data_IF_552156266023
#
_entry.id   IF_552156266023
#
_cell.length_a   1.000
_cell.length_b   1.000
_cell.length_c   1.000
_cell.angle_alpha   90.00
_cell.angle_beta   90.00
_cell.angle_gamma   90.00
#
_symmetry.space_group_name_H-M   'P 1'
#
loop_
_entity.id
_entity.type
_entity.pdbx_description
1 polymer ?
#
# COMPACT_ATOMS: atom_id res chain seq x y z
N UNK A 1 -27.91 19.25 -15.60
CA UNK A 1 -26.54 19.12 -15.95
C UNK A 1 -25.48 19.84 -14.94
N UNK A 2 -25.77 21.28 -14.58
CA UNK A 2 -25.39 22.07 -13.77
C UNK A 2 -25.26 21.26 -12.15
N UNK A 3 -25.60 20.77 -11.28
CA UNK A 3 -25.58 19.95 -10.17
C UNK A 3 -24.96 18.97 -9.57
N UNK A 4 -24.72 17.94 -11.28
CA UNK A 4 -23.79 16.96 -11.27
C UNK A 4 -22.49 17.54 -11.29
N UNK A 5 -21.93 18.72 -12.14
CA UNK A 5 -20.90 19.00 -12.41
C UNK A 5 -19.99 19.82 -10.75
N UNK A 6 -21.15 20.98 -9.86
CA UNK A 6 -21.01 21.12 -8.74
C UNK A 6 -20.22 20.30 -7.72
N UNK A 7 -21.26 18.83 -7.89
CA UNK A 7 -20.99 17.64 -7.00
C UNK A 7 -19.20 17.18 -7.10
N UNK A 8 -19.60 16.39 -8.37
CA UNK A 8 -17.57 16.19 -8.74
C UNK A 8 -16.97 17.14 -8.70
N UNK A 9 -17.01 18.58 -8.62
CA UNK A 9 -15.60 19.24 -8.45
C UNK A 9 -15.56 19.53 -6.54
N UNK A 10 -17.05 19.35 -5.97
CA UNK A 10 -16.40 19.36 -4.36
C UNK A 10 -15.31 17.92 -3.86
N UNK A 11 -16.38 16.72 -4.37
CA UNK A 11 -15.91 15.48 -4.41
C UNK A 11 -13.98 15.40 -5.09
N UNK A 12 -13.81 16.10 -5.80
CA UNK A 12 -12.32 16.52 -6.67
C UNK A 12 -12.06 16.93 -5.41
N UNK A 13 -12.30 18.31 -4.81
CA UNK A 13 -11.52 19.25 -3.70
C UNK A 13 -11.17 18.39 -2.59
N UNK A 14 -12.19 18.01 -2.09
CA UNK A 14 -11.81 17.07 -0.63
C UNK A 14 -11.20 15.81 -1.31
N UNK A 15 -10.82 14.92 -1.61
CA UNK A 15 -10.26 13.83 -2.47
C UNK A 15 -8.27 14.64 -2.50
N UNK A 16 -8.36 15.74 -3.33
CA UNK A 16 -7.26 16.50 -3.35
C UNK A 16 -6.71 16.74 -1.93
N UNK A 17 -7.67 17.54 -0.84
CA UNK A 17 -7.60 17.89 0.86
C UNK A 17 -7.29 16.59 1.39
N UNK A 18 -7.56 15.80 1.09
CA UNK A 18 -7.27 14.29 2.33
C UNK A 18 -5.83 13.71 1.29
N UNK A 19 -5.94 13.36 -0.15
CA UNK A 19 -4.19 13.14 -0.65
C UNK A 19 -2.87 14.11 -0.37
N UNK A 20 -3.29 14.83 -0.47
CA UNK A 20 -2.26 16.34 0.13
C UNK A 20 -1.80 16.40 1.77
N UNK A 21 -2.92 15.87 2.79
CA UNK A 21 -3.11 15.54 4.09
C UNK A 21 -2.01 13.89 4.49
N UNK A 22 -2.32 12.88 3.35
CA UNK A 22 -2.17 12.10 3.74
C UNK A 22 -0.04 11.63 2.93
N UNK A 23 -0.21 12.69 2.11
CA UNK A 23 1.48 13.08 1.62
C UNK A 23 2.49 13.43 2.92
N UNK A 24 1.51 14.78 3.74
CA UNK A 24 2.23 15.16 4.75
C UNK A 24 2.86 14.16 5.73
N UNK A 25 1.39 13.60 5.91
CA UNK A 25 1.98 12.66 7.40
C UNK A 25 3.00 11.54 6.92
N UNK A 26 3.02 11.16 5.40
CA UNK A 26 3.78 9.75 4.99
C UNK A 26 5.19 10.65 5.17
N UNK A 27 5.32 12.01 4.85
CA UNK A 27 6.68 12.85 4.23
C UNK A 27 7.57 13.17 6.08
N UNK A 28 6.59 12.95 7.46
CA UNK A 28 7.21 12.82 8.70
C UNK A 28 8.31 11.90 8.46
N UNK A 29 8.34 10.65 8.03
CA UNK A 29 8.70 9.37 7.97
C UNK A 29 9.54 9.03 7.04
N UNK A 30 9.28 9.33 5.52
CA UNK A 30 10.13 9.27 4.51
C UNK A 30 10.67 10.82 3.66
N UNK A 31 11.46 10.81 4.51
CA UNK A 31 12.17 11.72 3.59
C UNK A 31 13.09 11.71 2.39
N UNK A 32 13.08 13.09 1.71
CA UNK A 32 13.75 12.51 0.37
C UNK A 32 13.59 11.99 -0.99
N UNK A 33 12.15 11.01 -0.86
CA UNK A 33 11.23 10.61 -1.76
C UNK A 33 9.87 10.66 -2.10
N UNK A 34 9.88 12.24 -2.38
CA UNK A 34 8.29 12.61 -2.48
C UNK A 34 7.57 12.14 -4.03
N UNK A 35 8.44 11.49 -4.91
CA UNK A 35 7.73 11.01 -6.29
C UNK A 35 7.67 9.38 -5.82
N UNK A 36 8.75 8.71 -5.55
CA UNK A 36 8.23 7.66 -5.20
C UNK A 36 7.05 7.20 -4.23
N UNK A 37 7.04 8.12 -2.76
CA UNK A 37 5.56 8.10 -2.41
C UNK A 37 3.98 8.39 -3.12
N UNK A 38 4.59 9.44 -3.82
CA UNK A 38 2.91 9.74 -4.95
C UNK A 38 3.19 8.47 -5.84
N UNK A 39 4.27 7.66 -6.26
CA UNK A 39 3.56 6.54 -7.57
C UNK A 39 3.54 5.49 -7.10
N UNK A 40 3.32 5.26 -5.68
CA UNK A 40 3.07 3.76 -4.61
C UNK A 40 1.37 4.47 -4.41
N UNK A 41 0.97 5.94 -4.15
CA UNK A 41 0.05 6.04 -3.95
C UNK A 41 -0.69 5.73 -4.84
N UNK A 42 -0.41 6.34 -5.93
CA UNK A 42 -1.41 6.05 -7.27
C UNK A 42 -1.44 4.66 -7.59
N UNK A 43 -0.50 3.93 -7.28
CA UNK A 43 -0.59 2.52 -7.58
C UNK A 43 -1.64 2.06 -7.09
N UNK A 44 -1.78 2.75 -5.66
CA UNK A 44 -2.18 1.75 -4.72
C UNK A 44 -3.96 1.77 -4.97
N UNK A 45 -4.45 3.44 -5.36
CA UNK A 45 -5.64 3.94 -5.64
C UNK A 45 -6.34 3.24 -7.29
N UNK A 46 -5.05 2.67 -7.69
CA UNK A 46 -5.13 2.46 -8.83
C UNK A 46 -5.59 0.63 -8.83
N UNK A 47 -5.52 0.04 -7.78
CA UNK A 47 -5.70 -1.27 -7.56
C UNK A 47 -4.62 -1.73 -8.12
N UNK A 48 -2.94 -1.09 -8.43
CA UNK A 48 -2.67 -1.97 -9.26
C UNK A 48 -1.28 -2.31 -8.56
N UNK A 49 -0.15 -2.83 -8.81
CA UNK A 49 1.46 -3.66 -7.93
C UNK A 49 2.33 -2.97 -8.55
N UNK A 50 3.11 -2.26 -7.31
CA UNK A 50 4.23 -1.49 -7.56
C UNK A 50 5.39 -2.29 -7.36
N UNK A 51 6.23 -2.44 -8.37
CA UNK A 51 8.08 -2.94 -8.04
C UNK A 51 8.57 -2.11 -6.97
N UNK A 52 9.55 -2.07 -5.96
CA UNK A 52 10.23 -0.66 -5.26
C UNK A 52 11.78 -1.13 -5.97
N UNK A 53 12.35 -0.95 -7.18
CA UNK A 53 13.57 -1.10 -7.07
C UNK A 53 14.98 -0.34 -6.54
N UNK A 54 16.05 -0.24 -6.49
CA UNK A 54 17.16 0.08 -5.04
C UNK A 54 17.98 -0.36 -4.56
N UNK A 55 18.76 -0.18 -4.06
CA UNK A 55 19.69 -0.61 -2.67
C UNK A 55 19.06 -0.76 -1.91
N UNK A 56 19.68 -1.57 -1.19
CA UNK A 56 19.08 -1.74 0.23
C UNK A 56 19.28 -0.82 1.41
N UNK A 57 18.18 -0.78 2.41
CA UNK A 57 18.41 -0.25 3.24
C UNK A 57 17.84 1.64 3.21
N UNK A 58 17.49 1.96 1.76
CA UNK A 58 16.63 2.92 1.61
C UNK A 58 15.60 3.01 1.87
N UNK A 59 14.63 2.37 3.01
CA UNK A 59 13.54 2.73 3.75
C UNK A 59 12.51 1.62 2.90
N UNK A 60 12.64 1.26 1.94
CA UNK A 60 11.67 0.21 1.09
C UNK A 60 10.60 -0.13 1.73
N UNK A 61 11.19 -1.05 3.27
CA UNK A 61 10.42 -1.73 3.72
C UNK A 61 9.30 -0.21 5.24
N UNK A 62 10.38 0.45 5.09
CA UNK A 62 10.25 1.27 6.24
C UNK A 62 8.56 2.29 5.35
N UNK A 63 8.44 2.84 3.75
CA UNK A 63 7.65 3.27 3.30
C UNK A 63 5.94 2.49 3.22
N UNK A 64 6.55 1.42 3.00
CA UNK A 64 4.87 0.69 2.34
C UNK A 64 4.22 0.41 4.04
N UNK A 65 5.47 0.39 5.33
CA UNK A 65 4.74 0.18 6.75
C UNK A 65 3.70 1.31 7.21
N UNK A 66 4.74 1.93 6.95
CA UNK A 66 4.51 3.80 7.07
C UNK A 66 3.03 4.16 6.43
N UNK A 67 2.85 3.70 5.34
CA UNK A 67 1.58 3.77 4.19
C UNK A 67 0.51 3.13 4.36
N UNK A 68 0.72 1.76 4.83
CA UNK A 68 -0.22 0.72 5.50
C UNK A 68 -0.83 1.56 6.98
N UNK A 69 -0.08 1.80 7.69
CA UNK A 69 -0.52 3.00 9.23
C UNK A 69 -1.08 4.02 8.95
N UNK A 70 -0.98 4.67 7.76
CA UNK A 70 -1.29 6.52 7.87
C UNK A 70 -2.82 5.75 7.17
N UNK A 71 -3.01 4.60 6.51
CA UNK A 71 -4.25 4.05 5.29
C UNK A 71 -5.30 3.09 6.57
N UNK A 72 -4.63 2.57 7.62
CA UNK A 72 -5.21 1.74 8.38
C UNK A 72 -5.13 0.42 7.51
N UNK A 73 -4.72 -0.04 6.80
CA UNK A 73 -4.26 -1.05 6.24
C UNK A 73 -3.78 -2.39 6.91
N UNK A 74 -4.05 -3.41 6.35
CA UNK A 74 -3.30 -4.64 6.97
C UNK A 74 -2.11 -4.32 6.26
N UNK A 75 -0.80 -4.73 6.83
CA UNK A 75 0.76 -4.72 6.58
C UNK A 75 1.02 -6.22 6.37
N UNK A 76 1.41 -7.04 5.35
CA UNK A 76 1.72 -8.32 5.64
C UNK A 76 3.66 -8.14 4.63
N UNK A 77 4.48 -9.08 5.39
CA UNK A 77 5.27 -9.21 4.83
C UNK A 77 5.63 -10.52 4.32
N UNK A 78 5.76 -10.58 3.13
CA UNK A 78 6.71 -12.21 2.64
C UNK A 78 8.06 -11.93 2.31
N UNK A 79 9.20 -12.54 2.96
CA UNK A 79 11.09 -13.24 2.39
C UNK A 79 10.91 -13.64 1.29
N UNK A 80 11.04 -13.87 0.40
CA UNK A 80 11.37 -14.83 -1.01
C UNK A 80 12.70 -15.26 -0.40
N UNK A 81 13.15 -16.29 -0.46
CA UNK A 81 14.13 -17.08 0.24
C UNK A 81 14.02 -18.00 -0.97
N UNK A 82 15.48 -18.94 -1.56
CA UNK A 82 15.28 -19.84 -2.36
C UNK A 82 14.50 -20.82 -2.38
N UNK A 83 14.00 -21.49 -0.97
CA UNK A 83 13.33 -22.30 -0.43
C UNK A 83 11.72 -22.14 -0.74
N UNK A 84 11.25 -20.98 -1.06
CA UNK A 84 10.16 -20.52 -0.82
C UNK A 84 8.73 -21.36 -1.14
N UNK A 85 8.19 -22.14 -0.61
CA UNK A 85 7.21 -23.06 -1.72
C UNK A 85 5.93 -21.84 -2.22
N UNK A 86 4.87 -22.17 -3.29
CA UNK A 86 3.66 -21.51 -2.97
C UNK A 86 3.24 -21.73 -1.95
N UNK A 87 3.06 -23.33 -1.24
CA UNK A 87 2.02 -23.71 -0.28
C UNK A 87 2.30 -22.89 0.94
N UNK A 88 3.48 -22.01 1.02
CA UNK A 88 3.54 -21.25 2.28
C UNK A 88 3.33 -20.17 1.87
N UNK A 89 2.75 -19.52 0.80
CA UNK A 89 1.97 -18.42 0.40
C UNK A 89 -0.05 -18.56 0.70
N UNK A 90 -0.01 -19.69 -0.56
CA UNK A 90 -1.81 -19.93 -0.34
C UNK A 90 -2.10 -20.48 0.30
N UNK A 91 -1.56 -21.58 1.48
CA UNK A 91 -1.76 -23.11 2.32
C UNK A 91 -1.95 -23.77 1.71
N UNK A 92 -1.85 -24.87 2.92
CA UNK A 92 -1.93 -26.58 2.20
C UNK A 92 -3.38 -27.05 2.99
N UNK A 93 -3.61 -27.66 2.36
CA UNK A 93 -4.90 -28.94 3.12
C UNK A 93 -4.23 -29.11 4.20
N UNK A 94 -5.20 -29.26 5.82
CA UNK A 94 -4.90 -30.52 6.90
C UNK A 94 -6.09 -31.45 6.51
N UNK A 95 -5.68 -32.16 6.10
CA UNK A 95 -7.19 -33.52 6.25
C UNK A 95 -6.99 -34.13 7.83
N UNK A 96 -7.60 -33.72 8.87
CA UNK A 96 -7.09 -34.53 9.99
C UNK A 96 -8.22 -35.77 10.15
N UNK A 97 -8.01 -36.89 10.36
CA UNK A 97 -8.97 -37.86 11.04
C UNK A 97 -9.38 -37.62 12.17
N UNK A 98 -10.48 -37.87 12.37
CA UNK A 98 -11.42 -37.98 13.69
C UNK A 98 -11.21 -38.91 14.33
N UNK A 99 -10.57 -38.42 15.61
CA UNK A 99 -10.49 -39.57 17.11
C UNK A 99 -11.79 -40.37 16.88
N UNK A 100 -11.95 -41.71 17.11
CA UNK A 100 -13.29 -42.52 17.36
C UNK A 100 -12.85 -42.87 18.79
#
# INVERSE_FOLDING_TARGET
>A
MAGADTQIQQQVSAFRDDFQRLRTEIGKMIVGHPDVVEGVLVCLFASGHALLEGVPGLGKTLLIRTLAQALQLDFNRIQFTPDLMPADIIGTNIITEDPQ
#
